data_IF_503030789046
#
_entry.id   IF_503030789046
#
_cell.length_a   1.000
_cell.length_b   1.000
_cell.length_c   1.000
_cell.angle_alpha   90.00
_cell.angle_beta   90.00
_cell.angle_gamma   90.00
#
_symmetry.space_group_name_H-M   'P 1'
#
loop_
_entity.id
_entity.type
_entity.pdbx_description
1 polymer ?
#
# COMPACT_ATOMS: atom_id res chain seq x y z
N UNK A 1 2.41 -33.66 -25.96
CA UNK A 1 1.26 -32.46 -25.93
C UNK A 1 1.92 -31.99 -24.81
N UNK A 2 2.75 -30.32 -24.99
CA UNK A 2 2.64 -29.46 -24.22
C UNK A 2 2.00 -28.49 -23.78
N UNK A 3 1.50 -28.48 -22.66
CA UNK A 3 0.20 -27.33 -22.12
C UNK A 3 0.82 -26.25 -22.46
N UNK A 4 0.08 -25.61 -22.59
CA UNK A 4 -0.46 -23.80 -22.66
C UNK A 4 0.96 -23.72 -21.80
N UNK A 5 1.34 -23.06 -22.68
CA UNK A 5 3.11 -22.37 -22.20
C UNK A 5 2.67 -21.44 -20.82
N UNK A 6 3.20 -21.26 -19.48
CA UNK A 6 3.10 -20.20 -18.59
C UNK A 6 2.78 -18.60 -19.49
N UNK A 7 3.70 -18.62 -20.28
CA UNK A 7 3.63 -17.31 -21.57
C UNK A 7 2.16 -16.74 -21.77
N UNK A 8 1.65 -17.97 -22.56
CA UNK A 8 -0.03 -17.99 -22.87
C UNK A 8 -1.01 -17.59 -21.56
N UNK A 9 -0.69 -17.76 -20.40
CA UNK A 9 -2.07 -17.28 -19.38
C UNK A 9 -1.40 -15.82 -18.65
N UNK A 10 -0.25 -15.69 -18.94
CA UNK A 10 0.31 -14.14 -19.05
C UNK A 10 -0.51 -13.23 -20.02
N UNK A 11 -0.78 -13.70 -21.30
CA UNK A 11 -1.25 -12.53 -22.30
C UNK A 11 -2.70 -12.63 -22.31
N UNK A 12 -3.50 -14.07 -21.74
CA UNK A 12 -4.67 -14.27 -21.45
C UNK A 12 -5.32 -13.22 -20.15
N UNK A 13 -4.69 -12.92 -19.39
CA UNK A 13 -4.53 -12.33 -17.92
C UNK A 13 -4.96 -11.15 -18.60
N UNK A 14 -3.72 -10.75 -19.68
CA UNK A 14 -3.87 -9.34 -20.15
C UNK A 14 -5.05 -8.84 -20.87
N UNK A 15 -5.30 -9.71 -21.55
CA UNK A 15 -6.66 -9.58 -22.29
C UNK A 15 -8.00 -9.20 -21.45
N UNK A 16 -7.91 -10.45 -20.60
CA UNK A 16 -8.92 -10.20 -19.49
C UNK A 16 -9.12 -8.81 -18.84
N UNK A 17 -7.97 -8.26 -18.50
CA UNK A 17 -8.01 -7.36 -17.75
C UNK A 17 -8.26 -6.21 -18.65
N UNK A 18 -8.23 -6.12 -19.87
CA UNK A 18 -8.29 -5.04 -20.58
C UNK A 18 -10.16 -5.17 -21.21
N UNK A 19 -10.01 -6.53 -20.97
CA UNK A 19 -11.66 -6.40 -21.21
C UNK A 19 -12.91 -5.73 -20.20
N UNK A 20 -12.15 -6.48 -18.69
CA UNK A 20 -13.34 -6.21 -17.55
C UNK A 20 -12.43 -4.84 -17.01
N UNK A 21 -11.25 -4.38 -17.31
CA UNK A 21 -11.14 -3.31 -16.79
C UNK A 21 -10.51 -3.63 -15.26
N UNK A 22 -9.81 -2.55 -14.47
CA UNK A 22 -8.79 -3.00 -13.58
C UNK A 22 -9.92 -2.49 -12.16
N UNK A 23 -10.98 -1.69 -12.32
CA UNK A 23 -11.90 -1.49 -11.68
C UNK A 23 -12.37 -2.65 -11.30
N UNK A 24 -13.02 -3.28 -11.92
CA UNK A 24 -14.18 -4.44 -11.57
C UNK A 24 -13.42 -5.49 -11.04
N UNK A 25 -11.89 -5.92 -11.72
CA UNK A 25 -10.97 -7.58 -11.24
C UNK A 25 -11.07 -6.95 -9.69
N UNK A 26 -10.17 -5.46 -9.74
CA UNK A 26 -10.00 -5.30 -7.91
C UNK A 26 -10.84 -5.28 -7.34
N UNK A 27 -12.54 -5.00 -7.15
CA UNK A 27 -13.66 -5.23 -6.79
C UNK A 27 -13.68 -6.66 -6.45
N UNK A 28 -14.16 -7.34 -7.12
CA UNK A 28 -13.89 -9.02 -7.19
C UNK A 28 -13.49 -9.86 -6.79
N UNK A 29 -12.13 -9.42 -6.71
CA UNK A 29 -10.83 -9.87 -6.49
C UNK A 29 -10.88 -9.73 -5.06
N UNK A 30 -11.47 -8.69 -4.97
CA UNK A 30 -11.36 -8.46 -2.91
C UNK A 30 -12.14 -9.32 -2.12
N UNK A 31 -13.52 -9.66 -2.77
CA UNK A 31 -14.37 -10.57 -2.30
C UNK A 31 -14.18 -11.85 -2.13
N UNK A 32 -13.75 -12.44 -2.91
CA UNK A 32 -13.15 -13.59 -3.54
C UNK A 32 -11.95 -13.68 -2.57
N UNK A 33 -11.06 -13.07 -2.53
CA UNK A 33 -9.99 -13.05 -1.69
C UNK A 33 -10.60 -13.29 -0.34
N UNK A 34 -11.27 -12.67 0.63
CA UNK A 34 -11.81 -12.38 1.52
C UNK A 34 -12.45 -13.78 1.50
N UNK A 35 -13.11 -14.32 1.00
CA UNK A 35 -13.52 -15.44 1.01
C UNK A 35 -12.69 -17.00 0.83
N UNK A 36 -11.92 -16.96 0.19
CA UNK A 36 -10.64 -17.74 0.21
C UNK A 36 -10.31 -17.63 1.51
N UNK A 37 -9.89 -16.31 2.43
CA UNK A 37 -9.23 -15.92 3.58
C UNK A 37 -9.67 -16.36 5.05
N UNK A 38 -11.34 -16.28 4.85
CA UNK A 38 -12.10 -16.38 5.87
C UNK A 38 -11.85 -18.17 5.72
N UNK A 39 -11.99 -18.75 4.90
CA UNK A 39 -11.89 -20.75 4.50
C UNK A 39 -10.58 -21.29 4.99
N UNK A 40 -9.76 -20.30 4.90
CA UNK A 40 -8.42 -20.61 4.88
C UNK A 40 -7.99 -20.73 6.55
N UNK A 41 -8.86 -19.27 6.74
CA UNK A 41 -8.31 -19.22 8.85
C UNK A 41 -9.49 -19.90 8.88
N UNK A 42 -10.37 -20.87 8.64
CA UNK A 42 -11.81 -21.50 9.56
C UNK A 42 -11.39 -22.51 8.76
N UNK A 43 -9.94 -23.30 8.44
CA UNK A 43 -9.73 -24.85 8.38
C UNK A 43 -8.05 -24.33 9.46
N UNK A 44 -7.45 -23.37 9.37
CA UNK A 44 -6.65 -23.54 10.42
C UNK A 44 -6.92 -22.82 11.59
N UNK A 45 -8.04 -22.68 12.43
CA UNK A 45 -8.29 -22.66 13.60
C UNK A 45 -8.37 -24.02 14.34
N UNK A 46 -9.28 -24.73 13.57
CA UNK A 46 -9.57 -26.73 13.05
C UNK A 46 -8.29 -27.38 13.57
N UNK A 47 -7.43 -26.93 13.23
CA UNK A 47 -5.92 -27.64 13.36
C UNK A 47 -4.89 -26.54 14.57
N UNK A 48 -5.14 -25.49 14.88
CA UNK A 48 -4.08 -25.36 15.78
C UNK A 48 -4.46 -23.86 16.72
N UNK A 49 -4.37 -23.90 17.75
CA UNK A 49 -4.78 -23.07 18.58
C UNK A 49 -4.48 -21.17 18.49
N UNK A 50 -5.49 -20.54 18.94
CA UNK A 50 -5.40 -19.42 18.03
C UNK A 50 -4.20 -18.29 18.29
N UNK A 51 -3.43 -17.88 16.82
CA UNK A 51 -2.60 -17.11 16.85
C UNK A 51 -3.07 -15.48 16.78
N UNK A 52 -2.75 -14.51 17.99
CA UNK A 52 -3.43 -13.35 18.39
C UNK A 52 -3.86 -12.49 17.02
N UNK A 53 -4.37 -11.72 17.24
CA UNK A 53 -5.46 -10.84 15.91
C UNK A 53 -4.11 -9.92 15.88
N UNK A 54 -3.62 -10.01 14.02
CA UNK A 54 -3.33 -9.15 13.66
C UNK A 54 -4.31 -8.49 12.66
N UNK A 55 -4.87 -7.58 13.22
CA UNK A 55 -5.88 -6.49 12.59
C UNK A 55 -4.88 -6.28 11.67
N UNK A 56 -6.07 -5.78 10.20
CA UNK A 56 -4.97 -5.31 9.07
C UNK A 56 -4.66 -4.02 9.48
N UNK A 57 -3.32 -3.88 9.74
CA UNK A 57 -3.53 -2.45 9.49
C UNK A 57 -3.30 -1.60 8.45
N UNK A 58 -4.50 -0.24 8.29
CA UNK A 58 -4.81 0.50 7.46
C UNK A 58 -4.01 1.42 7.16
N UNK A 59 -2.84 1.20 6.17
CA UNK A 59 -1.96 1.83 5.84
C UNK A 59 -3.00 2.80 5.65
N UNK A 60 -2.53 4.20 6.61
CA UNK A 60 -2.78 5.41 7.07
C UNK A 60 -2.17 5.98 5.77
N UNK A 61 -2.73 6.87 4.60
CA UNK A 61 -2.13 7.51 3.91
C UNK A 61 -1.42 9.29 4.49
N UNK A 62 -0.74 9.14 5.18
CA UNK A 62 0.47 10.49 5.36
C UNK A 62 0.13 10.95 3.88
N UNK A 63 -0.99 11.72 3.72
CA UNK A 63 -0.05 13.18 2.70
C UNK A 63 0.57 13.54 3.19
N UNK A 64 1.49 13.89 3.16
CA UNK A 64 2.91 14.70 3.55
C UNK A 64 2.62 15.90 2.90
N UNK A 65 1.90 16.67 4.17
CA UNK A 65 2.40 17.92 4.13
C UNK A 65 2.88 18.87 3.13
N UNK A 66 2.08 19.23 2.61
CA UNK A 66 2.22 20.28 1.47
C UNK A 66 1.91 21.64 1.87
N UNK A 67 2.79 22.01 3.33
CA UNK A 67 2.93 23.46 3.00
C UNK A 67 4.02 23.43 4.33
N UNK A 68 5.36 24.63 3.88
CA UNK A 68 5.67 25.11 4.97
C UNK A 68 7.12 24.67 4.67
N UNK A 69 7.86 24.77 3.21
CA UNK A 69 9.32 24.85 3.14
C UNK A 69 9.42 26.18 3.80
N UNK A 70 10.90 26.51 4.46
CA UNK A 70 11.95 27.68 4.57
C UNK A 70 11.15 29.10 4.46
N UNK A 71 10.96 29.69 5.77
CA UNK A 71 11.67 31.11 5.88
C UNK A 71 11.62 31.43 7.33
N UNK A 72 12.68 30.67 7.92
CA UNK A 72 13.26 31.82 8.97
C UNK A 72 14.48 31.14 9.48
N UNK A 73 15.51 31.88 9.28
CA UNK A 73 16.82 32.22 10.01
C UNK A 73 18.22 31.37 9.95
N UNK A 74 18.96 32.51 8.35
CA UNK A 74 20.02 32.22 8.46
C UNK A 74 20.83 32.78 9.90
N UNK A 75 21.83 32.40 10.21
CA UNK A 75 22.58 32.92 11.70
C UNK A 75 23.69 33.41 11.43
N UNK A 76 23.47 34.54 11.50
CA UNK A 76 24.68 35.68 11.48
C UNK A 76 24.48 36.74 12.54
N UNK A 77 25.30 36.49 13.80
CA UNK A 77 25.96 37.18 14.73
C UNK A 77 27.62 37.87 14.00
N UNK A 78 27.63 39.02 14.64
CA UNK A 78 28.52 39.22 15.93
C UNK A 78 27.53 40.92 15.64
N UNK A 79 26.80 41.13 17.03
CA UNK A 79 27.13 42.98 17.26
C UNK A 79 28.62 42.75 17.89
N UNK A 80 29.20 43.54 17.40
CA UNK A 80 30.56 44.22 18.00
C UNK A 80 30.44 45.95 17.89
N UNK A 81 30.04 46.81 19.15
CA UNK A 81 30.64 47.93 19.43
C UNK A 81 30.90 49.09 18.04
N UNK A 82 30.56 50.46 18.79
CA UNK A 82 30.49 51.74 17.74
C UNK A 82 29.23 52.47 18.07
N UNK A 83 29.15 53.89 18.25
CA UNK A 83 30.31 54.85 18.99
C UNK A 83 29.16 56.27 18.48
N UNK A 84 28.88 56.81 19.70
CA UNK A 84 28.45 58.20 20.20
C UNK A 84 28.21 58.85 18.49
N UNK A 85 27.23 59.70 18.99
CA UNK A 85 26.76 60.96 18.41
C UNK A 85 25.72 61.52 19.16
#
# INVERSE_FOLDING_TARGET
MGGVSIWHWIVVGVIVMLLFGRGKVSELMGDVAKGIKSFKKGMAEDETPPPAPTAATPADPKIIDAKSNDQAATPSAPAKAETKA
#
